data_IF_296106956419
#
_entry.id   IF_296106956419
#
_cell.length_a   1.000
_cell.length_b   1.000
_cell.length_c   1.000
_cell.angle_alpha   90.00
_cell.angle_beta   90.00
_cell.angle_gamma   90.00
#
_symmetry.space_group_name_H-M   'P 1'
#
loop_
_entity.id
_entity.type
_entity.pdbx_description
1 polymer ?
#
# COMPACT_ATOMS: atom_id res chain seq x y z
N UNK A 1 -1.06 20.89 12.07
CA UNK A 1 -0.79 20.38 13.53
C UNK A 1 -2.00 20.06 13.87
N UNK A 2 -2.14 19.32 14.98
CA UNK A 2 -1.16 18.63 15.68
C UNK A 2 -1.61 17.04 15.73
N UNK A 3 -0.60 16.22 16.83
CA UNK A 3 -0.60 15.68 18.02
C UNK A 3 -1.09 14.31 17.94
N UNK A 4 -0.40 12.90 17.81
CA UNK A 4 -0.46 11.77 18.73
C UNK A 4 -1.88 11.65 19.43
N UNK A 5 -2.56 10.39 19.43
CA UNK A 5 -2.78 9.53 20.70
C UNK A 5 -3.14 8.54 20.33
N UNK A 6 -2.72 7.32 21.39
CA UNK A 6 -2.52 5.95 21.64
C UNK A 6 -4.32 5.44 21.91
N UNK A 7 -5.01 4.55 21.81
CA UNK A 7 -6.00 4.05 22.21
C UNK A 7 -6.03 3.74 23.41
N UNK A 8 -6.41 4.10 24.43
CA UNK A 8 -7.27 2.97 25.73
C UNK A 8 -8.67 3.11 24.92
N UNK A 9 -9.32 2.06 25.66
CA UNK A 9 -10.65 1.74 25.81
C UNK A 9 -11.12 1.55 26.80
N UNK A 10 -12.54 2.43 26.99
CA UNK A 10 -13.75 2.56 28.20
C UNK A 10 -14.43 1.61 27.35
N UNK A 11 -14.94 0.80 28.62
CA UNK A 11 -16.04 0.26 28.80
C UNK A 11 -17.42 1.29 28.56
N UNK A 12 -18.46 0.78 28.93
CA UNK A 12 -19.59 0.49 29.75
C UNK A 12 -20.42 -1.13 29.78
N UNK A 13 -21.25 -1.31 30.72
CA UNK A 13 -21.65 -2.11 31.34
C UNK A 13 -23.38 -1.92 31.38
N UNK A 14 -24.38 -2.78 31.54
CA UNK A 14 -25.40 -2.94 31.63
C UNK A 14 -26.43 -3.82 31.32
N UNK A 15 -26.96 -4.55 31.94
CA UNK A 15 -27.63 -5.74 32.66
C UNK A 15 -28.99 -5.75 32.03
N UNK A 16 -29.72 -6.64 31.17
CA UNK A 16 -30.01 -7.97 31.32
C UNK A 16 -31.64 -8.02 31.21
N UNK A 17 -32.33 -9.17 31.26
CA UNK A 17 -32.41 -10.03 31.90
C UNK A 17 -33.50 -11.45 30.82
N UNK A 18 -32.91 -12.41 30.56
CA UNK A 18 -33.30 -14.19 30.52
C UNK A 18 -34.97 -14.03 29.34
N UNK A 19 -35.21 -15.12 28.58
CA UNK A 19 -36.20 -16.29 29.34
C UNK A 19 -35.81 -17.24 28.49
N UNK A 20 -35.74 -19.46 28.99
CA UNK A 20 -35.34 -20.19 28.61
C UNK A 20 -36.79 -21.18 28.35
N UNK A 21 -36.63 -22.21 28.42
CA UNK A 21 -36.23 -22.77 26.81
C UNK A 21 -37.68 -23.90 26.54
N UNK A 22 -37.01 -24.80 25.61
CA UNK A 22 -38.11 -25.50 24.81
C UNK A 22 -37.08 -26.96 23.88
N UNK A 23 -38.13 -28.14 24.58
CA UNK A 23 -36.76 -29.13 23.94
C UNK A 23 -38.00 -30.46 23.13
N UNK A 24 -37.35 -31.15 22.41
CA UNK A 24 -37.86 -32.23 21.66
C UNK A 24 -36.76 -33.00 21.32
N UNK A 25 -36.27 -34.49 21.39
CA UNK A 25 -36.85 -35.66 21.71
C UNK A 25 -37.42 -36.12 20.13
N UNK A 26 -36.98 -37.21 19.31
CA UNK A 26 -35.96 -38.12 19.51
C UNK A 26 -35.88 -38.68 17.87
N UNK A 27 -35.45 -39.78 17.58
CA UNK A 27 -35.28 -40.79 17.56
C UNK A 27 -33.61 -41.45 16.94
N UNK A 28 -32.74 -42.50 16.88
CA UNK A 28 -31.86 -43.04 16.56
C UNK A 28 -31.83 -43.96 15.44
N UNK A 29 -30.83 -44.66 14.95
CA UNK A 29 -30.54 -45.75 14.55
C UNK A 29 -29.78 -45.44 13.18
N UNK A 30 -29.02 -46.26 12.10
CA UNK A 30 -27.41 -47.02 12.48
C UNK A 30 -26.04 -46.86 11.90
N UNK A 31 -25.36 -47.07 12.13
CA UNK A 31 -23.94 -47.36 11.79
C UNK A 31 -23.66 -47.96 10.22
N UNK A 32 -22.43 -46.30 9.83
CA UNK A 32 -21.33 -47.65 9.24
C UNK A 32 -19.94 -46.95 9.39
N UNK A 33 -18.83 -47.54 10.30
CA UNK A 33 -17.14 -47.90 9.72
C UNK A 33 -16.54 -46.23 10.17
N UNK A 34 -15.87 -46.35 11.41
CA UNK A 34 -14.73 -45.43 11.68
C UNK A 34 -13.52 -46.30 11.28
N UNK A 35 -13.08 -45.42 10.26
CA UNK A 35 -11.68 -45.76 9.67
C UNK A 35 -10.46 -45.10 10.86
N UNK A 36 -10.10 -45.71 12.01
CA UNK A 36 -9.56 -44.90 13.22
C UNK A 36 -7.96 -44.93 12.39
N UNK A 37 -7.70 -43.41 12.09
CA UNK A 37 -6.64 -42.82 11.90
C UNK A 37 -5.46 -42.72 13.29
N UNK A 38 -4.33 -43.82 13.16
CA UNK A 38 -3.58 -43.64 14.04
C UNK A 38 -2.71 -42.23 14.42
N UNK A 39 -3.11 -42.02 15.44
CA UNK A 39 -2.34 -40.96 15.94
C UNK A 39 -0.52 -41.02 16.06
N UNK A 40 0.04 -40.33 14.89
CA UNK A 40 1.36 -40.40 14.64
C UNK A 40 1.45 -38.90 15.48
N UNK A 41 1.63 -39.05 17.07
CA UNK A 41 2.36 -38.01 17.75
C UNK A 41 3.82 -37.39 17.20
N UNK A 42 3.69 -36.71 16.21
CA UNK A 42 5.05 -36.08 15.91
C UNK A 42 5.13 -34.63 16.37
N UNK A 43 5.57 -34.39 17.33
CA UNK A 43 5.56 -33.29 17.80
C UNK A 43 6.93 -32.39 16.62
N UNK A 44 6.31 -32.03 15.81
CA UNK A 44 7.11 -30.79 14.29
C UNK A 44 6.25 -29.80 14.29
N UNK A 45 6.50 -28.34 14.94
CA UNK A 45 5.46 -27.27 14.60
C UNK A 45 5.69 -27.28 13.43
N UNK A 46 4.58 -27.45 12.53
CA UNK A 46 4.18 -27.68 10.98
C UNK A 46 3.97 -26.05 11.64
N UNK A 47 4.60 -25.10 10.29
CA UNK A 47 4.01 -23.90 10.00
C UNK A 47 2.24 -24.24 9.70
N UNK A 48 1.50 -23.35 9.93
CA UNK A 48 0.12 -23.39 8.97
C UNK A 48 0.28 -23.06 7.62
N UNK A 49 -0.23 -23.85 6.90
CA UNK A 49 -0.13 -23.89 5.36
C UNK A 49 -0.44 -22.54 4.79
N UNK A 50 0.07 -22.18 3.61
CA UNK A 50 -0.25 -20.86 3.16
C UNK A 50 -0.52 -20.72 1.97
N UNK A 51 -1.28 -20.41 1.45
CA UNK A 51 -1.53 -20.13 -0.36
C UNK A 51 -0.31 -19.04 -0.85
N UNK A 52 0.00 -20.41 -1.96
CA UNK A 52 1.12 -19.07 -3.08
C UNK A 52 0.97 -18.30 -4.05
N UNK A 53 -0.68 -17.93 -3.96
CA UNK A 53 -0.94 -16.91 -4.73
C UNK A 53 -0.81 -15.19 -3.57
N UNK A 54 -2.04 -15.85 -2.81
CA UNK A 54 -2.25 -14.24 -2.07
C UNK A 54 -1.15 -14.28 -0.52
N UNK A 55 -0.85 -15.56 -0.41
CA UNK A 55 0.43 -15.55 0.47
C UNK A 55 -0.53 -15.96 2.02
N UNK A 56 -1.59 -15.87 2.00
CA UNK A 56 -2.09 -16.22 3.59
C UNK A 56 -2.62 -17.55 3.78
N UNK A 57 -2.84 -17.70 5.00
CA UNK A 57 -2.67 -19.12 5.34
C UNK A 57 -3.81 -19.75 4.91
N UNK A 58 -4.40 -20.50 4.88
CA UNK A 58 -5.55 -21.06 3.94
C UNK A 58 -6.73 -21.40 4.21
N UNK A 59 -7.40 -21.06 5.49
CA UNK A 59 -8.06 -20.78 6.21
C UNK A 59 -8.72 -19.69 5.97
N UNK A 60 -8.31 -18.50 5.74
CA UNK A 60 -8.44 -16.94 5.28
C UNK A 60 -8.01 -16.50 4.03
N UNK A 61 -8.13 -17.00 2.71
CA UNK A 61 -7.38 -17.37 1.72
C UNK A 61 -7.93 -16.44 0.87
N UNK A 62 -7.90 -15.18 0.59
CA UNK A 62 -8.37 -14.18 -0.44
C UNK A 62 -8.77 -14.50 -2.01
N UNK A 63 -7.60 -15.75 -2.24
CA UNK A 63 -7.87 -16.16 -3.89
C UNK A 63 -9.55 -15.97 -4.00
N UNK A 64 -10.14 -17.21 -3.19
CA UNK A 64 -11.44 -17.54 -3.37
C UNK A 64 -12.37 -16.62 -3.18
N UNK A 65 -12.31 -15.41 -3.23
CA UNK A 65 -13.10 -14.49 -2.62
C UNK A 65 -13.03 -13.10 -3.47
N UNK A 66 -12.26 -13.07 -4.69
CA UNK A 66 -12.51 -12.57 -5.81
C UNK A 66 -13.50 -13.60 -6.56
N UNK A 67 -14.70 -12.51 -6.71
CA UNK A 67 -15.85 -12.99 -7.82
C UNK A 67 -15.18 -13.04 -9.24
N UNK A 68 -14.41 -12.33 -9.84
CA UNK A 68 -13.80 -11.98 -10.97
C UNK A 68 -12.04 -12.59 -10.98
N UNK A 69 -12.26 -12.93 -12.57
CA UNK A 69 -10.99 -12.88 -12.97
C UNK A 69 -9.87 -11.27 -12.74
N UNK A 70 -8.33 -11.43 -12.46
CA UNK A 70 -7.55 -10.41 -12.43
C UNK A 70 -8.10 -9.40 -12.99
N UNK A 71 -8.82 -8.45 -12.39
CA UNK A 71 -9.42 -7.15 -13.40
C UNK A 71 -7.89 -6.04 -14.33
N UNK A 72 -8.86 -5.80 -15.96
CA UNK A 72 -7.64 -5.64 -16.67
C UNK A 72 -7.82 -3.95 -16.42
N UNK A 73 -6.75 -3.23 -15.66
CA UNK A 73 -6.61 -2.17 -15.54
C UNK A 73 -6.06 -1.26 -16.28
N UNK A 74 -6.41 -0.12 -17.32
CA UNK A 74 -5.42 0.46 -18.18
C UNK A 74 -4.18 1.27 -17.63
N UNK A 75 -4.73 1.74 -16.23
CA UNK A 75 -3.41 3.00 -15.50
C UNK A 75 -2.91 1.93 -14.66
N UNK A 76 -1.55 1.72 -14.92
CA UNK A 76 -0.82 1.09 -14.19
C UNK A 76 -0.75 1.63 -12.89
N UNK A 77 -0.41 0.42 -11.75
CA UNK A 77 -0.37 1.00 -10.39
C UNK A 77 0.83 0.81 -9.95
N UNK A 78 1.68 1.54 -9.80
CA UNK A 78 2.74 1.49 -8.50
C UNK A 78 2.85 2.03 -7.38
N UNK A 79 2.76 0.49 -6.45
CA UNK A 79 2.89 0.80 -5.27
C UNK A 79 3.77 1.13 -4.24
N UNK A 80 4.61 2.05 -3.85
CA UNK A 80 5.90 2.17 -2.73
C UNK A 80 5.50 1.48 -1.49
N UNK A 81 5.91 0.29 -1.06
CA UNK A 81 5.27 -0.04 0.31
C UNK A 81 6.65 -0.32 1.22
N UNK A 82 5.99 0.43 2.47
CA UNK A 82 7.00 0.05 3.52
C UNK A 82 7.47 -0.78 3.78
N UNK A 83 8.70 -1.52 3.93
CA UNK A 83 9.54 -2.56 4.11
C UNK A 83 8.34 -3.16 5.65
N UNK A 84 8.00 -2.62 6.67
CA UNK A 84 7.39 -2.92 8.00
C UNK A 84 5.83 -3.43 7.63
N UNK A 85 5.17 -2.89 6.55
CA UNK A 85 3.83 -3.62 5.90
C UNK A 85 4.21 -4.62 5.59
N UNK A 86 5.34 -5.06 4.38
CA UNK A 86 4.97 -6.22 4.22
C UNK A 86 4.48 -7.69 4.60
N UNK A 87 4.87 -7.03 5.76
CA UNK A 87 4.05 -8.99 6.53
C UNK A 87 2.66 -8.37 7.48
N UNK A 88 3.03 -7.26 7.30
CA UNK A 88 1.34 -6.78 8.58
C UNK A 88 0.39 -7.53 7.71
N UNK A 89 -0.75 -8.43 8.76
CA UNK A 89 -1.77 -9.19 8.53
C UNK A 89 -2.89 -8.22 7.95
N UNK A 90 -2.70 -7.19 8.29
CA UNK A 90 -3.87 -6.34 7.29
C UNK A 90 -3.43 -5.48 6.09
N UNK A 91 -1.89 -6.13 5.66
CA UNK A 91 -1.44 -6.20 4.48
C UNK A 91 -2.73 -5.91 3.25
N UNK A 92 -3.20 -4.53 2.64
CA UNK A 92 -4.34 -4.78 1.38
C UNK A 92 -4.07 -4.91 0.47
N UNK A 93 -2.91 -4.17 -0.17
CA UNK A 93 -1.91 -4.32 -1.09
C UNK A 93 -2.15 -5.77 -1.93
N UNK A 94 -1.79 -6.27 -1.29
CA UNK A 94 -2.18 -8.10 -1.76
C UNK A 94 -3.28 -8.09 -2.36
N UNK A 95 -4.33 -7.93 -2.09
CA UNK A 95 -6.01 -7.31 -2.75
C UNK A 95 -5.66 -6.91 -4.53
N UNK A 96 -5.15 -5.98 -3.93
CA UNK A 96 -4.39 -5.16 -5.33
C UNK A 96 -3.59 -6.17 -6.27
N UNK A 97 -2.29 -6.84 -5.72
CA UNK A 97 -1.62 -7.74 -6.56
C UNK A 97 -2.42 -9.22 -7.33
N UNK A 98 -3.54 -9.02 -6.82
CA UNK A 98 -3.99 -10.35 -6.78
C UNK A 98 -5.17 -10.35 -7.71
N UNK A 99 -6.07 -8.85 -7.86
CA UNK A 99 -7.07 -8.75 -8.53
C UNK A 99 -7.23 -7.28 -9.52
N UNK A 100 -5.77 -6.89 -9.38
CA UNK A 100 -5.56 -6.12 -10.48
C UNK A 100 -4.37 -6.39 -11.52
N UNK A 101 -4.59 -6.44 -12.61
CA UNK A 101 -2.88 -6.88 -13.77
C UNK A 101 -2.32 -5.73 -14.38
N UNK A 102 -2.34 -4.90 -13.96
CA UNK A 102 -1.18 -3.74 -14.01
C UNK A 102 -0.52 -3.52 -12.96
N UNK A 103 -0.43 -4.29 -11.87
CA UNK A 103 -0.10 -3.57 -10.87
C UNK A 103 1.88 -3.96 -10.23
N UNK A 104 2.18 -3.21 -9.76
CA UNK A 104 4.11 -3.40 -9.57
C UNK A 104 3.86 -3.00 -7.48
N UNK A 105 4.80 -3.63 -6.99
CA UNK A 105 5.30 -2.98 -5.52
C UNK A 105 6.76 -2.60 -5.94
N UNK A 106 6.65 -1.86 -5.32
CA UNK A 106 8.71 -1.36 -4.74
C UNK A 106 8.35 -1.41 -3.02
N UNK A 107 9.39 -2.58 -2.89
CA UNK A 107 9.87 -2.05 -1.63
C UNK A 107 10.38 -1.16 -0.86
N UNK A 108 10.51 -0.06 -0.23
CA UNK A 108 11.07 0.72 0.29
C UNK A 108 11.07 0.65 1.81
N UNK A 109 12.53 1.34 2.12
CA UNK A 109 12.85 1.50 3.95
C UNK A 109 13.20 3.18 4.01
N UNK A 110 12.96 3.33 5.22
CA UNK A 110 13.56 4.52 5.95
C UNK A 110 14.83 4.95 5.47
N UNK A 111 15.46 5.91 5.68
CA UNK A 111 16.86 6.55 5.51
C UNK A 111 17.18 6.79 6.55
N UNK A 112 17.55 5.41 7.24
CA UNK A 112 18.21 5.82 8.53
C UNK A 112 20.39 6.15 9.01
N UNK A 113 21.04 6.37 7.10
CA UNK A 113 21.70 7.56 7.44
C UNK A 113 22.14 8.22 6.19
N UNK A 114 22.30 7.72 5.19
CA UNK A 114 22.21 8.51 3.87
C UNK A 114 21.55 7.78 2.62
N UNK A 115 20.86 8.18 1.81
CA UNK A 115 20.55 7.82 0.25
C UNK A 115 21.19 8.51 -0.40
N UNK A 116 21.15 7.95 -1.55
CA UNK A 116 21.36 8.88 -2.93
C UNK A 116 20.72 8.49 -4.26
N UNK A 117 19.78 9.14 -5.11
CA UNK A 117 18.88 9.17 -6.07
C UNK A 117 20.06 9.52 -7.23
N UNK A 118 19.35 9.19 -7.86
CA UNK A 118 20.19 9.17 -9.46
C UNK A 118 18.65 9.14 -10.44
N UNK A 119 18.26 10.64 -11.00
CA UNK A 119 17.71 10.57 -11.72
C UNK A 119 17.47 10.82 -12.86
N UNK A 120 17.28 10.10 -13.93
CA UNK A 120 17.73 10.06 -15.25
C UNK A 120 16.36 10.42 -16.33
N UNK A 121 16.80 11.25 -17.06
CA UNK A 121 15.02 12.10 -17.96
C UNK A 121 15.20 10.77 -18.97
N UNK A 122 14.00 10.26 -19.24
CA UNK A 122 13.84 9.71 -20.57
C UNK A 122 13.28 10.35 -22.08
N UNK A 123 14.44 10.87 -22.18
CA UNK A 123 14.21 11.29 -23.66
C UNK A 123 13.89 10.90 -24.76
N UNK A 124 13.18 11.10 -25.85
CA UNK A 124 12.65 10.00 -26.86
C UNK A 124 13.54 10.09 -27.92
N UNK A 125 15.20 10.37 -27.89
CA UNK A 125 16.18 9.99 -29.06
C UNK A 125 17.36 9.65 -28.41
N UNK A 126 17.73 9.25 -27.22
CA UNK A 126 18.76 8.40 -27.02
C UNK A 126 19.15 7.39 -27.29
N UNK A 127 20.19 6.91 -27.52
CA UNK A 127 20.65 5.59 -27.57
C UNK A 127 21.12 5.39 -26.41
N UNK A 128 20.54 4.04 -25.37
CA UNK A 128 21.36 3.54 -24.66
C UNK A 128 22.65 3.68 -24.13
N UNK A 129 23.64 4.43 -25.00
CA UNK A 129 25.12 4.05 -25.20
C UNK A 129 25.51 5.95 -25.20
N UNK A 130 24.79 7.21 -25.23
CA UNK A 130 25.24 8.41 -25.40
C UNK A 130 24.02 9.22 -24.58
N UNK A 131 24.31 9.00 -23.45
CA UNK A 131 23.59 9.60 -22.21
C UNK A 131 24.75 10.89 -21.53
N UNK A 132 24.72 11.84 -22.20
CA UNK A 132 25.29 13.12 -21.70
C UNK A 132 25.58 12.97 -19.89
N UNK A 133 26.55 13.49 -19.16
CA UNK A 133 26.28 13.61 -17.65
C UNK A 133 25.41 14.59 -17.58
N UNK A 134 24.84 15.32 -18.08
CA UNK A 134 23.90 16.37 -17.91
C UNK A 134 22.84 16.17 -17.52
N UNK A 135 21.88 15.03 -18.07
CA UNK A 135 20.53 14.39 -17.87
C UNK A 135 20.62 13.66 -16.55
N UNK A 136 21.50 14.17 -15.75
CA UNK A 136 21.27 12.88 -14.52
C UNK A 136 21.27 14.29 -13.27
N UNK A 137 20.05 13.73 -12.33
CA UNK A 137 20.04 14.79 -11.26
C UNK A 137 20.54 13.67 -10.49
N UNK A 138 21.48 14.02 -9.64
CA UNK A 138 22.11 12.99 -8.04
C UNK A 138 21.52 14.27 -7.28
N UNK A 139 20.66 13.60 -6.34
CA UNK A 139 20.36 13.97 -4.84
C UNK A 139 20.62 12.89 -3.82
N UNK A 140 21.46 13.34 -2.85
CA UNK A 140 21.58 13.02 -1.69
C UNK A 140 20.84 12.99 -0.49
N UNK A 141 20.08 12.69 0.19
CA UNK A 141 20.09 13.20 1.81
C UNK A 141 20.18 12.38 2.86
N UNK A 142 20.03 12.78 3.85
CA UNK A 142 20.06 12.55 5.16
C UNK A 142 19.09 11.78 5.54
N UNK A 143 19.43 10.91 7.21
CA UNK A 143 18.00 10.30 7.83
C UNK A 143 16.96 12.19 8.24
N UNK A 144 15.68 11.72 7.82
CA UNK A 144 14.28 12.74 7.70
C UNK A 144 14.34 13.39 6.57
N UNK A 145 15.28 13.02 5.57
CA UNK A 145 14.95 13.80 4.22
C UNK A 145 15.38 15.35 4.07
N UNK A 146 16.51 15.50 5.39
CA UNK A 146 17.45 16.77 5.01
C UNK A 146 18.19 16.52 3.76
N UNK A 147 18.27 17.55 2.84
CA UNK A 147 18.89 17.44 1.11
C UNK A 147 20.73 18.13 1.88
N UNK A 148 21.44 16.56 1.65
CA UNK A 148 23.00 16.87 2.21
C UNK A 148 23.76 17.36 0.81
N UNK A 149 23.54 17.11 -0.54
CA UNK A 149 23.88 17.40 -1.78
C UNK A 149 23.04 17.11 -2.85
N UNK A 150 23.03 18.21 -3.62
CA UNK A 150 22.69 18.33 -5.03
C UNK A 150 23.46 18.62 -5.92
N UNK A 151 23.79 17.81 -7.24
CA UNK A 151 24.93 18.08 -8.24
C UNK A 151 24.26 18.73 -9.17
N UNK A 152 23.33 19.68 -9.29
CA UNK A 152 22.74 20.08 -10.58
C UNK A 152 21.68 20.92 -9.74
N UNK A 153 21.89 21.93 -10.26
CA UNK A 153 20.51 23.15 -10.50
C UNK A 153 19.56 22.88 -8.72
N UNK A 154 19.16 23.66 -7.84
CA UNK A 154 18.63 23.61 -6.68
C UNK A 154 16.83 22.73 -7.32
N UNK A 155 16.77 22.03 -6.21
CA UNK A 155 15.76 20.97 -6.97
C UNK A 155 14.42 22.10 -6.66
N UNK A 156 14.46 23.14 -5.55
CA UNK A 156 13.67 23.62 -6.14
C UNK A 156 13.23 24.66 -7.09
N UNK A 157 14.52 24.64 -8.00
CA UNK A 157 14.47 25.74 -9.25
C UNK A 157 14.06 24.75 -10.00
N UNK A 158 14.16 23.13 -10.67
CA UNK A 158 13.61 22.65 -11.12
C UNK A 158 11.87 22.28 -11.28
N UNK A 159 11.23 22.98 -10.31
CA UNK A 159 10.15 23.29 -10.18
C UNK A 159 9.41 24.41 -10.52
N UNK A 160 10.07 25.16 -11.05
CA UNK A 160 9.86 26.39 -11.69
C UNK A 160 8.97 26.44 -13.22
N UNK A 161 7.99 26.57 -13.47
CA UNK A 161 7.26 26.47 -14.70
C UNK A 161 8.16 26.64 -16.11
N UNK A 162 8.94 27.38 -15.39
CA UNK A 162 9.90 28.36 -16.91
C UNK A 162 11.05 27.39 -17.17
N UNK A 163 11.29 26.39 -16.78
CA UNK A 163 12.63 25.62 -16.78
C UNK A 163 12.30 23.97 -17.69
N UNK A 164 13.29 24.60 -19.09
CA UNK A 164 13.25 23.71 -19.56
C UNK A 164 12.83 22.05 -19.28
N UNK A 165 13.94 21.75 -17.96
CA UNK A 165 13.91 20.74 -17.31
C UNK A 165 12.79 19.83 -17.12
N UNK A 166 11.68 21.08 -16.26
CA UNK A 166 10.40 20.55 -16.16
C UNK A 166 9.31 19.27 -17.33
N UNK A 167 9.41 20.57 -18.20
CA UNK A 167 8.81 19.73 -19.24
C UNK A 167 9.43 18.21 -19.85
N UNK A 168 10.97 18.36 -19.71
CA UNK A 168 11.70 16.80 -19.84
C UNK A 168 11.14 15.74 -19.00
N UNK A 169 10.91 16.30 -17.74
CA UNK A 169 10.45 15.60 -16.48
C UNK A 169 9.11 15.14 -16.68
N UNK A 170 8.28 15.70 -17.20
CA UNK A 170 7.16 15.34 -18.01
C UNK A 170 6.79 14.09 -18.90
N UNK A 171 7.73 13.89 -19.91
CA UNK A 171 7.86 13.25 -20.68
C UNK A 171 8.37 11.56 -19.89
N UNK A 172 8.64 11.36 -19.10
CA UNK A 172 9.14 10.34 -17.73
C UNK A 172 10.64 10.76 -17.73
N UNK A 173 10.68 9.67 -16.59
CA UNK A 173 12.33 9.60 -16.08
C UNK A 173 12.62 8.56 -15.36
N UNK A 174 13.75 7.72 -15.09
CA UNK A 174 14.19 6.87 -14.09
C UNK A 174 14.70 7.04 -12.92
N UNK A 175 14.51 6.67 -11.59
CA UNK A 175 14.78 6.59 -10.48
C UNK A 175 15.58 5.76 -10.03
N UNK A 176 16.41 5.91 -9.57
CA UNK A 176 17.58 4.41 -8.41
C UNK A 176 17.77 5.30 -7.48
N UNK A 177 17.86 4.64 -6.43
CA UNK A 177 17.96 4.84 -5.22
C UNK A 177 18.92 3.97 -4.62
N UNK A 178 19.87 4.38 -3.67
CA UNK A 178 21.23 3.67 -3.53
C UNK A 178 20.72 3.99 -1.78
N UNK A 179 21.04 3.38 -0.81
CA UNK A 179 20.96 3.07 0.60
C UNK A 179 22.45 3.17 0.97
N UNK A 180 22.85 4.12 1.57
CA UNK A 180 24.10 3.61 2.52
C UNK A 180 24.42 3.34 3.63
N UNK A 181 24.57 2.25 4.28
CA UNK A 181 24.54 2.15 5.89
C UNK A 181 26.00 2.19 6.21
N UNK A 182 26.11 3.08 7.55
CA UNK A 182 27.57 3.32 8.10
C UNK A 182 28.05 1.86 8.62
N UNK A 183 29.42 1.45 8.88
CA UNK A 183 29.81 0.53 8.80
C UNK A 183 30.69 0.65 10.31
N UNK A 184 31.67 2.20 10.09
CA UNK A 184 32.48 2.95 10.76
C UNK A 184 32.68 4.24 10.84
N UNK A 185 33.34 4.86 11.68
CA UNK A 185 33.23 6.77 11.28
C UNK A 185 33.35 7.33 9.84
N UNK A 186 34.06 6.28 8.92
CA UNK A 186 34.28 6.43 7.47
C UNK A 186 33.91 5.39 6.82
N UNK A 187 33.79 4.49 7.10
CA UNK A 187 33.21 3.53 5.70
C UNK A 187 31.72 3.36 6.24
N UNK A 188 31.04 3.40 4.91
CA UNK A 188 29.90 2.98 4.29
C UNK A 188 29.65 1.98 3.26
N UNK A 189 28.62 1.08 3.46
CA UNK A 189 28.44 0.28 2.64
C UNK A 189 27.41 0.22 1.85
N UNK A 190 27.14 0.25 0.28
CA UNK A 190 26.11 1.15 -0.34
C UNK A 190 25.73 -0.14 -0.97
N UNK A 191 24.10 -0.12 -1.26
CA UNK A 191 23.30 -0.88 -1.87
C UNK A 191 21.95 -0.28 -2.21
N UNK A 192 22.46 -1.52 -3.93
CA UNK A 192 20.65 -0.13 -4.43
C UNK A 192 19.22 -0.99 -3.76
N UNK A 193 18.43 -0.21 -3.47
CA UNK A 193 17.48 -0.37 -2.83
C UNK A 193 16.11 -0.52 -4.22
N UNK A 194 16.20 0.38 -4.89
CA UNK A 194 15.26 0.61 -6.43
C UNK A 194 16.16 0.79 -7.25
N UNK A 195 15.66 0.45 -8.65
CA UNK A 195 15.58 1.36 -9.59
C UNK A 195 14.31 1.24 -10.62
N UNK A 196 13.79 2.22 -10.89
CA UNK A 196 12.04 2.51 -11.20
C UNK A 196 12.09 3.57 -12.74
N UNK A 197 10.76 2.56 -13.72
CA UNK A 197 11.02 3.86 -14.46
C UNK A 197 9.54 4.37 -14.10
N UNK A 198 9.29 5.72 -14.29
CA UNK A 198 8.16 6.65 -14.32
C UNK A 198 7.82 7.22 -15.38
N UNK A 199 6.88 6.33 -16.03
CA UNK A 199 6.45 6.94 -17.39
C UNK A 199 5.57 8.28 -17.48
N UNK A 200 5.72 9.13 -18.73
CA UNK A 200 4.39 10.36 -18.67
C UNK A 200 3.57 9.59 -18.41
N UNK A 201 2.65 10.75 -17.64
CA UNK A 201 1.02 10.47 -16.85
C UNK A 201 1.59 9.43 -16.12
N UNK A 202 2.26 9.49 -15.05
CA UNK A 202 2.53 9.27 -13.55
C UNK A 202 2.06 10.43 -12.91
N UNK A 203 0.88 10.04 -12.21
CA UNK A 203 0.65 10.81 -10.55
C UNK A 203 1.03 10.35 -9.75
N UNK A 204 1.12 11.20 -8.22
CA UNK A 204 1.16 10.83 -6.68
C UNK A 204 -0.02 10.83 -6.26
N UNK A 205 -0.31 9.57 -5.88
CA UNK A 205 -1.73 10.24 -5.07
C UNK A 205 -1.65 9.84 -3.59
N UNK A 206 -1.58 11.26 -3.16
CA UNK A 206 -1.02 11.79 -1.96
C UNK A 206 -1.59 13.12 -1.67
N UNK A 207 -2.12 13.46 -0.12
CA UNK A 207 -2.66 14.91 -0.39
C UNK A 207 -1.51 15.86 0.37
N UNK A 208 -0.71 16.47 -0.64
CA UNK A 208 0.43 17.68 -0.18
C UNK A 208 -0.20 18.54 -0.54
N UNK A 209 0.02 19.53 -0.12
CA UNK A 209 -0.45 20.91 -0.37
C UNK A 209 -0.94 21.69 -1.94
N UNK A 210 0.19 20.77 -2.36
CA UNK A 210 -0.05 21.16 -3.91
C UNK A 210 -0.43 20.30 -4.95
N UNK A 211 -1.22 19.43 -3.96
CA UNK A 211 -2.47 18.39 -4.55
C UNK A 211 -3.40 19.01 -5.06
N UNK A 212 -4.26 18.26 -6.47
CA UNK A 212 -5.31 18.89 -7.04
C UNK A 212 -6.25 17.52 -7.07
N UNK A 213 -7.79 17.99 -7.37
CA UNK A 213 -8.89 16.41 -7.07
C UNK A 213 -8.52 15.81 -8.17
N UNK A 214 -8.47 14.72 -8.14
CA UNK A 214 -8.66 13.56 -9.11
C UNK A 214 -9.40 13.93 -10.34
N UNK A 215 -10.51 14.41 -10.63
CA UNK A 215 -11.53 15.24 -11.32
C UNK A 215 -10.81 16.05 -12.26
N UNK A 216 -10.10 16.86 -11.72
CA UNK A 216 -9.64 18.06 -12.17
C UNK A 216 -8.69 17.80 -12.66
N UNK A 217 -7.37 16.92 -13.14
CA UNK A 217 -6.78 16.42 -13.69
C UNK A 217 -6.69 16.68 -15.25
N UNK A 218 -5.88 17.69 -15.87
CA UNK A 218 -5.86 18.18 -17.33
C UNK A 218 -5.55 16.85 -18.29
N UNK A 219 -4.72 15.70 -17.83
CA UNK A 219 -4.17 14.95 -18.68
C UNK A 219 -4.66 13.33 -18.34
N UNK A 220 -4.36 12.76 -19.27
CA UNK A 220 -4.85 11.39 -19.15
C UNK A 220 -3.97 10.98 -18.11
N UNK A 221 -3.84 10.29 -16.57
CA UNK A 221 -3.41 9.66 -15.79
C UNK A 221 -2.90 8.14 -16.88
N UNK A 222 -1.93 7.82 -16.37
CA UNK A 222 -1.43 6.20 -17.32
C UNK A 222 -0.52 5.51 -16.08
N UNK A 223 -0.53 6.24 -14.80
CA UNK A 223 -0.05 5.27 -13.79
C UNK A 223 -0.17 6.21 -12.36
N UNK A 224 -0.48 5.51 -11.68
CA UNK A 224 -0.85 5.84 -9.70
C UNK A 224 0.00 5.45 -9.42
N UNK A 225 1.03 6.68 -8.67
CA UNK A 225 1.92 5.65 -7.84
C UNK A 225 1.18 6.14 -6.08
N UNK A 226 1.58 5.27 -5.32
CA UNK A 226 0.82 5.09 -4.04
C UNK A 226 1.56 4.65 -3.45
N UNK A 227 1.46 5.25 -1.84
CA UNK A 227 2.66 5.05 -0.37
C UNK A 227 1.80 4.04 0.28
N UNK A 228 2.13 3.20 0.46
CA UNK A 228 1.50 2.11 1.26
C UNK A 228 1.90 1.90 3.17
N UNK A 229 1.45 2.27 3.65
CA UNK A 229 2.06 3.01 5.38
C UNK A 229 1.22 3.56 5.83
N UNK A 230 1.16 3.45 7.27
CA UNK A 230 0.69 4.48 7.78
C UNK A 230 0.57 5.72 7.64
N UNK A 231 -0.13 6.98 8.13
CA UNK A 231 -0.34 8.44 7.32
C UNK A 231 1.41 8.86 7.60
N UNK A 232 1.55 8.46 9.12
CA UNK A 232 3.24 8.74 9.47
C UNK A 232 4.00 7.92 8.49
N UNK A 233 4.03 6.75 8.11
CA UNK A 233 5.29 6.47 7.28
C UNK A 233 4.68 6.87 6.03
N UNK A 234 3.77 7.29 5.26
CA UNK A 234 3.40 7.48 4.04
C UNK A 234 4.04 8.92 4.01
N UNK A 235 3.92 9.81 5.11
CA UNK A 235 4.68 11.52 4.78
C UNK A 235 6.09 11.02 5.04
N UNK A 236 6.59 10.42 5.74
CA UNK A 236 8.41 10.33 5.71
C UNK A 236 8.61 9.31 4.26
N UNK A 237 7.77 8.53 3.84
CA UNK A 237 7.87 8.06 2.80
C UNK A 237 8.55 9.15 1.93
N UNK A 238 7.27 9.88 1.62
CA UNK A 238 6.85 11.18 0.49
C UNK A 238 8.32 12.31 0.95
N UNK A 239 8.75 12.32 2.30
CA UNK A 239 9.92 13.38 2.55
C UNK A 239 10.98 12.81 2.04
N UNK A 240 11.57 11.73 2.49
CA UNK A 240 12.77 10.91 1.83
C UNK A 240 12.95 10.13 0.68
N UNK A 241 12.18 10.71 -0.13
CA UNK A 241 11.95 9.93 -1.44
C UNK A 241 12.06 11.13 -2.21
N UNK A 242 13.10 12.48 -2.59
CA UNK A 242 12.74 13.63 -3.35
C UNK A 242 11.72 13.37 -4.47
N UNK A 243 12.33 12.45 -5.07
CA UNK A 243 11.84 12.47 -7.17
C UNK A 243 10.54 12.30 -6.82
N UNK A 244 9.17 12.02 -5.57
CA UNK A 244 8.29 12.10 -5.36
C UNK A 244 7.72 13.35 -6.17
N UNK A 245 8.29 14.61 -5.21
CA UNK A 245 7.78 15.81 -5.37
C UNK A 245 7.66 16.30 -7.01
N UNK A 246 8.62 15.38 -7.62
CA UNK A 246 8.76 15.89 -9.06
C UNK A 246 7.34 15.29 -9.80
N UNK A 247 6.05 15.16 -9.36
CA UNK A 247 5.28 14.59 -9.72
C UNK A 247 3.72 15.01 -9.43
N UNK A 248 2.88 15.24 -10.26
CA UNK A 248 1.87 15.77 -10.33
C UNK A 248 0.87 15.00 -9.12
N UNK A 249 0.59 15.63 -7.92
CA UNK A 249 -0.24 15.06 -6.94
C UNK A 249 -1.62 15.02 -6.99
N UNK A 250 -2.47 13.90 -7.09
CA UNK A 250 -3.52 13.75 -6.83
C UNK A 250 -3.94 13.62 -5.43
N UNK A 251 -5.17 14.28 -5.11
CA UNK A 251 -5.90 13.62 -3.95
C UNK A 251 -7.60 13.50 -4.18
N UNK A 252 -7.83 12.60 -3.02
CA UNK A 252 -9.22 12.32 -3.32
C UNK A 252 -9.98 13.01 -2.24
N UNK A 253 -11.45 13.55 -2.97
CA UNK A 253 -12.19 14.15 -2.45
C UNK A 253 -12.84 13.20 -1.62
N UNK A 254 -12.99 13.59 -0.03
CA UNK A 254 -14.26 12.36 0.80
C UNK A 254 -15.39 13.28 1.15
N UNK A 255 -15.37 14.51 0.69
CA UNK A 255 -16.83 15.29 0.86
C UNK A 255 -17.79 14.44 -0.27
N UNK A 256 -17.11 14.59 -1.26
CA UNK A 256 -17.73 13.33 -2.44
C UNK A 256 -17.86 12.15 -2.35
N UNK A 257 -17.19 11.72 -1.73
CA UNK A 257 -17.21 10.11 -1.64
C UNK A 257 -18.09 9.82 -0.43
N UNK A 258 -18.78 10.66 0.25
CA UNK A 258 -19.75 10.26 1.34
C UNK A 258 -20.79 9.49 0.84
N UNK A 259 -21.26 9.58 -0.42
CA UNK A 259 -22.39 8.54 -0.49
C UNK A 259 -21.89 7.20 -0.62
N UNK A 260 -20.82 6.62 -0.39
CA UNK A 260 -20.93 5.63 -0.25
C UNK A 260 -19.77 5.23 1.12
N UNK A 261 -20.30 6.13 1.84
CA UNK A 261 -20.30 6.19 3.63
C UNK A 261 -20.77 5.25 4.86
N UNK A 262 -21.61 4.64 4.24
CA UNK A 262 -22.31 3.43 5.05
C UNK A 262 -21.59 2.15 5.35
N UNK A 263 -20.49 2.58 4.44
CA UNK A 263 -19.29 0.37 5.03
C UNK A 263 -19.02 0.89 5.96
N UNK A 264 -18.60 1.49 6.89
CA UNK A 264 -17.16 1.66 7.58
C UNK A 264 -17.34 2.84 9.01
N UNK A 265 -16.99 2.30 9.98
CA UNK A 265 -15.80 2.61 11.05
C UNK A 265 -14.58 2.99 11.04
N UNK A 266 -14.04 4.22 10.41
CA UNK A 266 -12.73 4.83 9.86
C UNK A 266 -12.23 5.09 11.42
N UNK A 267 -10.99 5.28 12.02
CA UNK A 267 -10.44 6.26 13.40
C UNK A 267 -10.83 7.62 12.95
N UNK A 268 -10.92 8.22 12.03
CA UNK A 268 -11.78 9.69 10.98
C UNK A 268 -12.45 9.55 10.07
N UNK A 269 -13.29 10.24 9.72
CA UNK A 269 -13.51 10.65 8.23
C UNK A 269 -12.52 10.62 7.70
N UNK A 270 -12.27 10.60 6.01
CA UNK A 270 -11.22 10.45 5.30
C UNK A 270 -9.94 9.62 5.60
N UNK A 271 -10.14 8.40 5.97
CA UNK A 271 -8.96 7.89 5.92
C UNK A 271 -8.98 6.56 5.86
N UNK A 272 -8.77 6.58 3.93
CA UNK A 272 -8.81 5.04 3.21
C UNK A 272 -7.06 4.13 3.84
N UNK A 273 -7.60 3.04 3.12
CA UNK A 273 -6.29 2.01 3.05
C UNK A 273 -6.39 1.96 1.57
N UNK A 274 -4.99 1.36 1.65
CA UNK A 274 -4.13 1.15 0.55
C UNK A 274 -4.96 1.15 -0.68
N UNK A 275 -5.60 -0.31 -0.59
CA UNK A 275 -6.74 -0.83 -1.61
C UNK A 275 -7.55 0.39 -1.93
N UNK A 276 -8.63 1.01 -0.64
CA UNK A 276 -9.61 1.88 -1.37
C UNK A 276 -9.55 3.01 -1.81
N UNK A 277 -8.05 3.30 -1.36
CA UNK A 277 -7.28 4.78 -2.01
C UNK A 277 -7.15 4.25 -3.85
N UNK A 278 -7.12 3.47 -3.98
CA UNK A 278 -6.30 2.64 -5.08
C UNK A 278 -7.82 2.45 -5.50
N UNK A 279 -8.72 1.54 -5.51
CA UNK A 279 -9.94 1.68 -5.87
C UNK A 279 -11.05 2.94 -6.43
N UNK A 280 -10.62 3.59 -5.38
CA UNK A 280 -11.55 5.37 -5.66
C UNK A 280 -10.81 5.91 -6.53
N UNK A 281 -9.31 5.78 -6.61
CA UNK A 281 -8.57 6.97 -8.14
C UNK A 281 -8.52 6.23 -9.07
N UNK A 282 -8.88 4.92 -9.19
CA UNK A 282 -9.01 4.19 -10.48
C UNK A 282 -10.33 4.69 -10.95
N UNK A 283 -11.77 4.19 -10.42
CA UNK A 283 -12.53 5.03 -10.83
C UNK A 283 -13.24 6.90 -11.04
N UNK A 284 -12.07 7.27 -10.44
CA UNK A 284 -12.10 8.87 -10.61
C UNK A 284 -11.61 8.96 -12.11
N UNK A 285 -10.43 8.20 -11.91
CA UNK A 285 -9.95 8.57 -13.83
C UNK A 285 -10.70 7.17 -15.02
N UNK A 286 -11.48 7.19 -14.50
CA UNK A 286 -12.71 6.12 -15.19
C UNK A 286 -12.28 4.75 -16.07
N UNK A 287 -11.72 4.09 -15.05
CA UNK A 287 -11.68 2.80 -15.03
C UNK A 287 -13.24 1.87 -14.73
N UNK A 288 -13.23 0.93 -15.26
CA UNK A 288 -14.74 0.15 -15.00
C UNK A 288 -14.95 -0.04 -13.42
N UNK A 289 -15.83 0.29 -13.26
CA UNK A 289 -16.68 0.68 -11.53
C UNK A 289 -16.74 -0.54 -11.08
N UNK A 290 -17.66 -1.51 -11.91
CA UNK A 290 -17.96 -3.25 -11.23
C UNK A 290 -17.21 -3.79 -11.02
N UNK A 291 -16.19 -4.15 -11.69
CA UNK A 291 -14.82 -4.88 -11.00
C UNK A 291 -14.46 -4.55 -10.04
N UNK A 292 -14.22 -2.92 -9.86
CA UNK A 292 -13.52 -2.77 -9.18
C UNK A 292 -14.03 -2.54 -7.43
N UNK A 293 -15.40 -2.69 -7.61
CA UNK A 293 -16.11 -2.99 -6.19
C UNK A 293 -16.00 -4.12 -5.58
N UNK A 294 -15.85 -5.64 -6.74
CA UNK A 294 -15.12 -6.71 -5.74
C UNK A 294 -14.21 -6.76 -5.02
N UNK A 295 -13.01 -6.09 -5.45
CA UNK A 295 -11.73 -5.47 -5.01
C UNK A 295 -11.76 -5.24 -3.63
N UNK A 296 -13.26 -3.98 -3.54
CA UNK A 296 -13.47 -3.97 -2.02
C UNK A 296 -14.45 -4.24 -1.15
N UNK A 297 -15.48 -5.73 -1.76
CA UNK A 297 -15.45 -7.05 -1.00
C UNK A 297 -14.65 -7.57 -0.17
N UNK A 298 -13.87 -7.73 -1.12
CA UNK A 298 -12.44 -9.04 -0.37
C UNK A 298 -12.11 -8.13 0.47
N UNK A 299 -11.98 -6.77 0.52
CA UNK A 299 -11.76 -6.13 1.59
C UNK A 299 -12.07 -6.02 2.87
N UNK A 300 -13.42 -5.67 3.14
CA UNK A 300 -14.33 -5.75 4.09
C UNK A 300 -14.38 -7.27 4.65
N UNK A 301 -14.18 -8.53 3.55
CA UNK A 301 -14.30 -9.98 3.84
C UNK A 301 -13.09 -10.05 4.70
N UNK A 302 -12.04 -9.45 4.21
CA UNK A 302 -10.55 -9.21 5.21
C UNK A 302 -10.31 -8.72 6.96
N UNK A 303 -10.77 -7.82 6.46
CA UNK A 303 -11.60 -6.69 7.95
C UNK A 303 -12.34 -7.73 9.00
N UNK A 304 -13.43 -8.38 8.15
CA UNK A 304 -13.89 -9.20 8.80
C UNK A 304 -13.60 -10.95 9.99
N UNK A 305 -12.70 -11.15 9.00
CA UNK A 305 -11.64 -12.13 9.64
C UNK A 305 -10.79 -11.97 11.12
N UNK A 306 -10.33 -10.86 10.86
CA UNK A 306 -9.20 -10.22 11.18
C UNK A 306 -9.87 -9.66 12.98
N UNK A 307 -11.75 -9.05 12.79
CA UNK A 307 -12.46 -9.16 14.08
C UNK A 307 -12.56 -10.50 14.83
N UNK A 308 -13.13 -11.24 13.91
CA UNK A 308 -13.44 -12.37 14.21
C UNK A 308 -12.08 -13.46 15.14
N UNK A 309 -11.10 -13.52 14.77
CA UNK A 309 -9.54 -14.02 15.26
C UNK A 309 -9.21 -13.31 16.23
N UNK A 310 -9.61 -11.86 16.72
CA UNK A 310 -9.69 -11.04 17.39
C UNK A 310 -10.13 -11.32 18.71
N UNK A 311 -11.44 -11.36 18.54
CA UNK A 311 -12.64 -12.18 19.37
C UNK A 311 -12.39 -13.24 20.18
N UNK A 312 -11.89 -14.56 19.15
CA UNK A 312 -11.59 -15.54 19.76
C UNK A 312 -10.51 -15.64 20.32
N UNK A 313 -9.29 -14.72 20.31
CA UNK A 313 -8.55 -14.99 21.34
C UNK A 313 -8.89 -14.06 22.76
N UNK A 314 -9.46 -12.96 22.59
CA UNK A 314 -10.02 -12.61 24.03
C UNK A 314 -11.09 -13.54 24.66
N UNK A 315 -11.98 -14.14 23.97
CA UNK A 315 -12.61 -15.07 24.72
C UNK A 315 -11.64 -16.41 25.51
N UNK A 316 -10.49 -16.70 25.02
CA UNK A 316 -9.81 -17.68 25.13
C UNK A 316 -8.91 -17.12 26.25
N UNK A 317 -8.73 -15.90 26.31
CA UNK A 317 -7.45 -15.11 27.50
C UNK A 317 -8.78 -15.08 28.57
N UNK A 318 -10.33 -14.89 28.52
CA UNK A 318 -11.04 -14.78 29.69
C UNK A 318 -11.53 -16.42 29.89
N UNK A 319 -11.11 -17.13 29.26
CA UNK A 319 -11.57 -18.58 30.24
C UNK A 319 -10.31 -18.91 30.62
N UNK A 320 -9.21 -18.33 30.96
CA UNK A 320 -8.18 -18.70 31.46
C UNK A 320 -7.96 -17.68 33.16
#
# INVERSE_FOLDING_TARGET
MPAYCRTQIGSPLGNSPLINPLRSKFPKISQTQTLTLRMVSESGSTKRPTCTRCSKPTRICLCNRLKTPTLHNSVAITILQHTLEKNHPLNSTRIATIGLKNTHIITVSDVCFQAQFLIRLLHRSCTLDEVENKDVIDVTIEKKGATSSLSTTNFDQLFSSSNVAYHDLRKGFAVKKLKRKLLSSNEYEESEEFNIAVPSGSVLLFPSEESVDVEDVSFEVKNLIVLDGTWAKAKRMYNENPWLKLLPHIRLDFDKLSLYSEVRRQPRAGYLSTIESVVYALKAVGEDSEGLDGLLDVFESMVGDQRRCKDERLSKVSEL
#
